data_IF_849378792110
#
_entry.id   IF_849378792110
#
_cell.length_a   1.000
_cell.length_b   1.000
_cell.length_c   1.000
_cell.angle_alpha   90.00
_cell.angle_beta   90.00
_cell.angle_gamma   90.00
#
_symmetry.space_group_name_H-M   'P 1'
#
loop_
_entity.id
_entity.type
_entity.pdbx_description
1 polymer ?
#
# COMPACT_ATOMS: atom_id res chain seq x y z
N UNK A 1 -13.06 -7.35 12.77
CA UNK A 1 -12.85 -6.70 11.06
C UNK A 1 -14.37 -6.59 10.49
N UNK A 2 -14.64 -6.33 9.92
CA UNK A 2 -15.79 -6.19 8.79
C UNK A 2 -15.89 -7.06 7.82
N UNK A 3 -14.87 -7.11 6.82
CA UNK A 3 -14.86 -7.91 5.62
C UNK A 3 -14.42 -9.33 6.17
N UNK A 4 -14.88 -10.20 5.86
CA UNK A 4 -15.00 -11.75 5.99
C UNK A 4 -13.43 -12.24 4.42
N UNK A 5 -12.61 -12.70 5.00
CA UNK A 5 -11.68 -13.26 4.38
C UNK A 5 -12.20 -13.89 3.17
N UNK A 6 -13.50 -14.84 2.98
CA UNK A 6 -13.95 -15.76 2.31
C UNK A 6 -14.72 -14.94 1.01
N UNK A 7 -15.52 -13.67 0.98
CA UNK A 7 -15.48 -12.72 0.25
C UNK A 7 -14.52 -12.38 -0.75
N UNK A 8 -13.23 -12.23 -0.28
CA UNK A 8 -12.14 -12.04 -0.93
C UNK A 8 -11.24 -13.01 -1.47
N UNK A 9 -10.81 -12.31 -2.44
CA UNK A 9 -9.42 -13.67 -2.64
C UNK A 9 -8.70 -12.10 -3.66
N UNK A 10 -7.25 -13.17 -3.31
CA UNK A 10 -5.82 -11.64 -3.49
C UNK A 10 -5.88 -11.85 -4.76
N UNK A 11 -5.61 -10.42 -5.48
CA UNK A 11 -5.43 -10.10 -6.87
C UNK A 11 -3.75 -10.68 -7.11
N UNK A 12 -4.22 -11.63 -7.88
CA UNK A 12 -2.51 -12.40 -9.05
C UNK A 12 -2.36 -11.30 -10.21
N UNK A 13 -2.64 -10.86 -10.79
CA UNK A 13 -1.96 -9.75 -12.34
C UNK A 13 -3.08 -8.26 -11.97
N UNK A 14 -2.68 -7.40 -12.26
CA UNK A 14 -3.37 -5.96 -12.30
C UNK A 14 -3.36 -5.19 -11.34
N UNK A 15 -2.29 -5.78 -10.35
CA UNK A 15 -2.14 -4.76 -9.07
C UNK A 15 -1.83 -5.64 -7.64
N UNK A 16 -1.52 -4.54 -6.89
CA UNK A 16 -1.69 -5.13 -5.45
C UNK A 16 -2.72 -5.36 -4.60
N UNK A 17 -3.04 -5.84 -3.69
CA UNK A 17 -3.64 -6.10 -2.61
C UNK A 17 -4.82 -7.59 -2.72
N UNK A 18 -6.35 -7.09 -2.58
CA UNK A 18 -7.54 -7.94 -2.48
C UNK A 18 -8.65 -7.35 -3.59
N UNK A 19 -9.16 -8.29 -4.28
CA UNK A 19 -10.06 -8.31 -5.04
C UNK A 19 -11.76 -8.99 -4.85
N UNK A 20 -12.75 -8.74 -4.62
CA UNK A 20 -14.04 -9.54 -4.28
C UNK A 20 -13.92 -11.02 -5.09
N UNK A 21 -14.36 -11.17 -4.63
CA UNK A 21 -14.65 -12.95 -4.82
C UNK A 21 -15.73 -13.05 -5.19
N UNK A 22 -16.74 -12.96 -4.11
CA UNK A 22 -18.35 -13.02 -4.34
C UNK A 22 -18.97 -11.64 -3.96
N UNK A 23 -20.55 -11.76 -4.00
CA UNK A 23 -21.44 -10.48 -4.55
C UNK A 23 -21.45 -9.75 -2.73
N UNK A 24 -21.13 -10.40 -1.62
CA UNK A 24 -20.82 -10.03 -0.19
C UNK A 24 -19.25 -9.13 -0.61
N UNK A 25 -18.78 -9.19 -1.14
CA UNK A 25 -17.40 -8.59 -1.06
C UNK A 25 -17.54 -7.19 -1.79
N UNK A 26 -17.90 -7.71 -2.93
CA UNK A 26 -18.84 -6.27 -4.38
C UNK A 26 -19.35 -5.51 -2.82
N UNK A 27 -20.64 -5.95 -2.27
CA UNK A 27 -21.98 -5.03 -1.18
C UNK A 27 -21.01 -4.62 -0.44
N UNK A 28 -20.04 -5.28 0.45
CA UNK A 28 -18.94 -4.28 1.49
C UNK A 28 -18.24 -3.48 0.70
N UNK A 29 -17.40 -3.47 -0.47
CA UNK A 29 -16.82 -2.38 -0.95
C UNK A 29 -17.83 -1.03 -1.56
N UNK A 30 -19.07 -1.21 -1.84
CA UNK A 30 -20.25 -0.60 -2.06
C UNK A 30 -20.38 -0.10 -0.83
N UNK A 31 -20.70 -0.58 0.04
CA UNK A 31 -20.82 0.53 1.81
C UNK A 31 -19.69 0.77 2.16
N UNK A 32 -18.61 0.98 2.01
CA UNK A 32 -17.47 1.01 2.31
C UNK A 32 -16.74 2.25 1.65
N UNK A 33 -17.22 2.57 0.22
CA UNK A 33 -16.21 3.33 -0.84
C UNK A 33 -17.52 4.10 -1.35
N UNK A 34 -19.10 3.99 -1.24
CA UNK A 34 -20.09 4.73 -1.48
C UNK A 34 -20.21 6.29 -0.76
N UNK A 35 -20.33 5.86 0.57
CA UNK A 35 -20.27 6.70 1.75
C UNK A 35 -19.04 7.73 2.25
N UNK A 36 -18.07 7.26 2.05
CA UNK A 36 -16.42 8.01 1.75
C UNK A 36 -16.90 8.97 0.26
N UNK A 37 -17.39 8.65 -0.80
CA UNK A 37 -16.76 9.05 -1.95
C UNK A 37 -18.33 10.01 -1.84
N UNK A 38 -19.59 10.27 -1.46
CA UNK A 38 -20.64 10.83 -1.34
C UNK A 38 -20.11 11.72 0.08
N UNK A 39 -19.34 11.82 1.33
CA UNK A 39 -19.01 12.66 2.23
C UNK A 39 -17.66 13.53 1.72
N UNK A 40 -17.13 12.90 0.77
CA UNK A 40 -16.13 13.86 0.01
C UNK A 40 -16.23 14.93 -1.05
N UNK A 41 -17.22 14.54 -1.44
CA UNK A 41 -18.45 15.28 -2.91
C UNK A 41 -18.82 16.66 -2.30
N UNK A 42 -19.30 16.45 -1.21
CA UNK A 42 -20.02 17.40 -0.38
C UNK A 42 -19.33 18.38 -0.16
N UNK A 43 -19.97 19.91 -0.52
CA UNK A 43 -19.18 20.96 -0.44
C UNK A 43 -19.14 21.70 1.25
N UNK A 44 -20.22 20.99 2.00
CA UNK A 44 -20.74 21.30 2.58
C UNK A 44 -19.60 21.28 5.02
N UNK A 45 -18.68 20.68 4.11
CA UNK A 45 -17.98 20.71 4.82
C UNK A 45 -16.46 21.25 5.34
N UNK A 46 -16.11 21.71 6.49
CA UNK A 46 -14.57 22.26 6.94
C UNK A 46 -13.59 21.05 6.66
N UNK A 47 -12.57 21.79 6.28
CA UNK A 47 -11.40 21.45 5.94
C UNK A 47 -10.70 20.98 7.08
N UNK A 48 -10.94 21.00 8.46
CA UNK A 48 -10.53 20.14 9.77
C UNK A 48 -11.43 18.92 9.66
N UNK A 49 -12.13 18.77 9.24
CA UNK A 49 -13.48 17.81 9.44
C UNK A 49 -13.19 16.99 8.29
N UNK A 50 -12.82 17.11 7.04
CA UNK A 50 -12.96 16.62 6.11
C UNK A 50 -11.87 16.10 6.17
N UNK A 51 -10.67 16.04 6.82
CA UNK A 51 -9.33 15.79 7.03
C UNK A 51 -8.84 14.40 7.57
N UNK A 52 -10.27 15.05 8.92
CA UNK A 52 -10.09 14.31 10.29
C UNK A 52 -10.83 12.97 10.01
N UNK A 53 -11.92 13.20 9.34
CA UNK A 53 -12.66 12.14 8.55
C UNK A 53 -11.78 11.19 7.64
N UNK A 54 -11.59 11.70 6.52
CA UNK A 54 -10.44 10.83 5.77
C UNK A 54 -9.07 9.92 6.45
N UNK A 55 -8.46 11.13 7.03
CA UNK A 55 -7.76 9.85 8.05
C UNK A 55 -8.12 8.79 8.73
N UNK A 56 -9.11 9.23 9.49
CA UNK A 56 -9.97 8.06 10.16
C UNK A 56 -10.70 6.74 9.53
N UNK A 57 -11.05 7.38 8.21
CA UNK A 57 -11.87 6.21 7.47
C UNK A 57 -10.61 5.53 6.23
N UNK A 58 -9.53 6.44 6.11
CA UNK A 58 -8.22 5.66 5.81
C UNK A 58 -7.68 4.53 6.88
N UNK A 59 -7.46 5.10 8.12
CA UNK A 59 -6.76 3.69 8.95
C UNK A 59 -7.87 2.97 9.16
N UNK A 60 -9.08 2.79 9.55
CA UNK A 60 -9.97 1.79 9.33
C UNK A 60 -9.80 1.03 8.00
N UNK A 61 -10.02 1.67 6.97
CA UNK A 61 -9.52 0.58 5.98
C UNK A 61 -8.34 0.11 5.68
N UNK A 62 -7.28 0.69 5.59
CA UNK A 62 -5.93 0.09 6.44
C UNK A 62 -6.14 -1.13 6.87
N UNK A 63 -6.57 -0.83 7.92
CA UNK A 63 -6.74 -1.83 9.84
C UNK A 63 -7.66 -2.88 8.79
N UNK A 64 -8.72 -2.77 8.12
CA UNK A 64 -9.78 -3.87 7.51
C UNK A 64 -8.90 -4.72 6.58
N UNK A 65 -8.48 -3.93 5.63
CA UNK A 65 -7.14 -4.76 4.75
C UNK A 65 -6.36 -5.72 5.40
N UNK A 66 -5.73 -5.37 5.80
CA UNK A 66 -4.68 -6.06 6.71
C UNK A 66 -5.49 -7.29 7.22
N UNK A 67 -5.96 -7.37 7.98
CA UNK A 67 -6.88 -7.90 8.35
C UNK A 67 -7.88 -9.22 7.46
N UNK A 68 -8.27 -8.52 6.91
CA UNK A 68 -8.40 -9.71 5.80
C UNK A 68 -7.41 -10.31 4.95
N UNK A 69 -6.14 -9.58 4.81
CA UNK A 69 -4.89 -9.82 3.88
C UNK A 69 -4.18 -11.33 4.48
N UNK A 70 -4.38 -10.74 6.28
CA UNK A 70 -3.46 -12.05 7.04
C UNK A 70 -4.40 -12.95 6.99
N UNK A 71 -5.61 -12.98 7.44
CA UNK A 71 -7.00 -14.52 7.25
C UNK A 71 -7.02 -15.04 5.99
N UNK A 72 -6.84 -14.05 4.85
CA UNK A 72 -6.85 -15.20 3.57
C UNK A 72 -6.08 -16.63 3.38
N UNK A 73 -6.60 -17.33 3.34
CA UNK A 73 -6.10 -18.89 2.98
C UNK A 73 -5.05 -18.83 1.88
N UNK A 74 -4.17 -19.31 2.24
CA UNK A 74 -3.25 -19.61 1.02
C UNK A 74 -2.20 -21.10 0.75
N UNK A 75 -2.23 -21.48 -0.44
CA UNK A 75 -1.16 -22.47 -1.02
C UNK A 75 -0.13 -22.00 -0.84
N UNK A 76 0.74 -23.18 -0.64
CA UNK A 76 2.45 -23.14 -0.35
C UNK A 76 3.19 -22.36 -1.67
N UNK A 77 2.07 -23.18 -2.79
CA UNK A 77 2.19 -22.27 -4.36
C UNK A 77 2.30 -21.02 -4.60
N UNK A 78 0.92 -20.65 -3.98
CA UNK A 78 0.63 -19.49 -4.10
C UNK A 78 1.64 -18.05 -3.16
N UNK A 79 2.33 -18.91 -2.06
CA UNK A 79 3.11 -17.95 -0.95
C UNK A 79 5.22 -17.83 -1.63
N UNK A 80 4.78 -19.21 -2.33
CA UNK A 80 6.30 -18.96 -3.28
C UNK A 80 6.60 -18.08 -4.37
N UNK A 81 5.42 -18.39 -5.51
CA UNK A 81 4.92 -17.13 -6.34
C UNK A 81 4.83 -15.52 -5.74
N UNK A 82 4.24 -15.54 -4.96
CA UNK A 82 4.01 -14.22 -4.32
C UNK A 82 5.64 -13.48 -3.51
N UNK A 83 6.42 -14.33 -2.99
CA UNK A 83 7.64 -13.79 -2.56
C UNK A 83 8.46 -13.49 -3.78
N UNK A 84 8.17 -14.42 -5.02
CA UNK A 84 9.15 -14.08 -6.02
C UNK A 84 8.86 -12.46 -6.90
N UNK A 85 7.43 -12.45 -7.20
CA UNK A 85 6.65 -11.42 -7.47
C UNK A 85 6.82 -10.15 -7.43
N UNK A 86 6.55 -9.90 -5.48
CA UNK A 86 6.92 -8.98 -4.71
C UNK A 86 8.22 -8.72 -4.57
N UNK A 87 9.23 -9.52 -4.76
CA UNK A 87 10.85 -9.05 -4.60
C UNK A 87 10.79 -8.55 -5.88
N UNK A 88 10.56 -9.09 -7.26
CA UNK A 88 10.70 -8.64 -8.39
C UNK A 88 10.80 -6.83 -8.46
N UNK A 89 8.82 -7.04 -8.01
CA UNK A 89 8.50 -5.90 -8.09
C UNK A 89 8.98 -4.57 -6.81
N UNK A 90 9.56 -4.89 -5.71
CA UNK A 90 10.11 -4.10 -5.35
C UNK A 90 11.70 -3.86 -5.48
N UNK A 91 12.35 -4.83 -6.45
CA UNK A 91 13.53 -4.12 -7.63
C UNK A 91 13.02 -3.01 -8.19
N UNK A 92 11.95 -3.57 -9.01
CA UNK A 92 11.78 -2.24 -10.44
C UNK A 92 11.16 -1.06 -9.69
N UNK A 93 10.76 -1.15 -8.38
CA UNK A 93 10.29 0.35 -7.88
C UNK A 93 11.41 0.79 -7.24
N UNK A 94 12.08 0.22 -7.18
CA UNK A 94 13.44 0.70 -6.11
C UNK A 94 14.68 1.45 -7.16
N UNK A 95 14.46 0.75 -8.35
CA UNK A 95 15.32 1.37 -9.58
C UNK A 95 14.61 2.18 -9.84
N UNK A 96 13.86 2.81 -10.02
CA UNK A 96 12.71 3.80 -10.39
C UNK A 96 13.15 5.05 -9.51
N UNK A 97 12.52 4.77 -8.05
CA UNK A 97 12.57 5.94 -6.91
C UNK A 97 14.59 6.33 -7.31
N UNK A 98 15.29 5.30 -7.04
CA UNK A 98 16.60 5.57 -7.90
C UNK A 98 16.89 6.79 -8.55
N UNK A 99 16.85 6.13 -9.78
CA UNK A 99 16.60 6.79 -10.92
C UNK A 99 15.55 7.89 -10.78
N UNK A 100 14.50 8.56 -10.92
CA UNK A 100 14.00 9.61 -10.21
C UNK A 100 14.31 10.66 -9.27
N UNK A 101 15.18 10.30 -8.12
CA UNK A 101 16.09 11.31 -7.58
C UNK A 101 17.42 11.21 -8.30
N UNK A 102 17.67 10.38 -8.70
CA UNK A 102 18.92 11.13 -9.58
C UNK A 102 19.03 12.06 -10.87
N UNK A 103 17.67 11.73 -11.26
CA UNK A 103 17.32 13.46 -12.53
C UNK A 103 16.83 14.15 -11.64
N UNK A 104 16.13 14.26 -10.85
CA UNK A 104 15.68 15.35 -9.63
C UNK A 104 17.30 15.90 -9.30
N UNK A 105 18.40 15.48 -9.14
CA UNK A 105 19.75 16.11 -8.70
C UNK A 105 20.32 16.45 -9.42
N UNK A 106 20.30 16.13 -10.95
CA UNK A 106 21.10 16.25 -12.14
C UNK A 106 20.61 17.91 -12.78
N UNK A 107 18.85 18.03 -12.51
CA UNK A 107 18.07 19.05 -12.99
C UNK A 107 18.22 19.73 -11.91
N UNK A 108 18.61 19.56 -10.90
CA UNK A 108 18.51 20.81 -9.83
C UNK A 108 20.04 21.50 -9.94
N UNK A 109 21.30 20.71 -9.96
CA UNK A 109 22.11 21.19 -10.30
C UNK A 109 22.52 22.05 -11.44
N UNK A 110 21.97 21.64 -12.83
CA UNK A 110 21.65 22.26 -13.71
C UNK A 110 21.33 23.89 -13.90
N UNK A 111 19.76 23.37 -13.26
CA UNK A 111 19.12 25.23 -13.33
C UNK A 111 19.58 25.65 -12.04
N UNK A 112 20.09 25.43 -11.29
CA UNK A 112 20.70 25.76 -10.00
C UNK A 112 19.57 26.08 -8.67
N UNK A 113 18.62 25.21 -8.81
CA UNK A 113 17.69 25.52 -7.96
C UNK A 113 17.19 24.07 -7.34
N UNK A 114 17.13 24.15 -6.18
CA UNK A 114 16.83 22.34 -5.27
C UNK A 114 15.45 22.02 -5.59
N UNK A 115 15.49 21.11 -6.36
CA UNK A 115 13.99 20.54 -6.67
C UNK A 115 13.93 18.99 -6.59
N UNK A 116 14.43 18.42 -5.40
CA UNK A 116 14.46 17.25 -4.45
C UNK A 116 13.04 16.92 -3.82
N UNK A 117 12.51 15.73 -4.44
CA UNK A 117 11.23 15.41 -3.52
C UNK A 117 11.43 14.51 -2.38
N UNK A 118 11.42 14.92 -1.53
CA UNK A 118 11.86 14.60 0.09
C UNK A 118 10.83 13.18 0.72
N UNK A 119 9.69 12.90 0.03
CA UNK A 119 8.73 12.06 0.10
C UNK A 119 9.45 10.73 -0.84
N UNK A 120 10.23 10.56 -1.76
CA UNK A 120 10.22 9.76 -2.57
C UNK A 120 11.96 9.38 -2.03
N UNK A 121 12.75 10.05 -1.57
CA UNK A 121 13.93 10.12 -0.50
C UNK A 121 13.37 9.35 0.28
N UNK A 122 12.17 9.49 1.12
CA UNK A 122 11.77 8.76 2.77
C UNK A 122 11.60 7.78 2.11
N UNK A 123 10.67 7.62 1.01
CA UNK A 123 9.89 5.92 0.59
C UNK A 123 11.20 4.84 0.57
N UNK A 124 12.33 5.53 -0.24
CA UNK A 124 13.36 4.33 -0.52
C UNK A 124 14.43 4.21 0.72
N UNK A 125 14.40 5.26 1.92
CA UNK A 125 15.13 4.79 3.18
C UNK A 125 14.30 3.74 3.78
N UNK A 126 12.82 4.48 4.14
CA UNK A 126 11.94 3.41 4.90
C UNK A 126 11.69 1.84 4.52
N UNK A 127 12.11 1.73 3.00
CA UNK A 127 12.03 0.47 2.70
C UNK A 127 13.04 -0.42 3.17
N UNK A 128 14.25 0.39 3.09
CA UNK A 128 15.68 -0.15 3.25
C UNK A 128 15.44 -0.30 5.05
N UNK A 129 14.81 0.25 5.75
CA UNK A 129 15.15 0.31 7.24
C UNK A 129 13.50 -0.96 7.42
N UNK A 130 12.70 -1.64 6.42
CA UNK A 130 11.49 -2.72 6.52
C UNK A 130 12.54 -3.84 5.93
N UNK A 131 13.33 -3.63 5.30
CA UNK A 131 14.23 -4.50 4.91
C UNK A 131 15.27 -5.14 5.90
N UNK A 132 15.43 -4.25 6.41
CA UNK A 132 17.13 -4.71 7.08
C UNK A 132 16.11 -5.10 8.63
N UNK A 133 15.15 -4.90 9.11
CA UNK A 133 14.09 -5.12 10.10
C UNK A 133 13.82 -6.73 10.26
N UNK A 134 12.99 -6.55 8.97
CA UNK A 134 12.68 -8.11 8.53
C UNK A 134 13.45 -9.00 8.72
N UNK A 135 14.85 -8.81 8.13
CA UNK A 135 16.01 -9.85 7.94
C UNK A 135 16.82 -9.70 9.30
N UNK A 136 16.70 -9.31 9.94
CA UNK A 136 17.09 -9.00 11.00
C UNK A 136 16.37 -10.29 12.53
N UNK A 137 14.83 -9.73 12.38
CA UNK A 137 14.08 -10.97 12.76
C UNK A 137 13.86 -12.06 12.40
N UNK A 138 13.88 -12.53 10.78
CA UNK A 138 13.69 -14.09 10.65
C UNK A 138 15.09 -14.13 10.69
N UNK A 139 16.25 -13.91 10.75
CA UNK A 139 17.67 -14.47 10.94
C UNK A 139 17.56 -14.80 11.94
N UNK A 140 16.95 -14.25 13.30
CA UNK A 140 16.71 -14.89 14.92
C UNK A 140 16.28 -15.77 15.14
N UNK A 141 14.89 -15.84 14.08
CA UNK A 141 14.24 -17.06 14.19
C UNK A 141 14.48 -18.34 13.65
N UNK A 142 15.89 -18.22 12.72
CA UNK A 142 16.20 -19.51 12.08
C UNK A 142 17.41 -20.53 13.33
N UNK A 143 17.76 -19.28 14.08
CA UNK A 143 18.57 -19.56 15.33
C UNK A 143 17.88 -20.39 16.44
#
# INVERSE_FOLDING_TARGET
>A
MIGKSEWFQRRKYGGWGISPRTWQGWFYLAIVLIPFFVFQALPYWSLQLRFGVTCGWLLFLIFDAIHIMVTLPRDEREHRVESIAERNAAWVMTFFMIAGILYQLFRSVYFQDIQLDWFLVVALFAGVIVKTITNIVYNKKTL
#
